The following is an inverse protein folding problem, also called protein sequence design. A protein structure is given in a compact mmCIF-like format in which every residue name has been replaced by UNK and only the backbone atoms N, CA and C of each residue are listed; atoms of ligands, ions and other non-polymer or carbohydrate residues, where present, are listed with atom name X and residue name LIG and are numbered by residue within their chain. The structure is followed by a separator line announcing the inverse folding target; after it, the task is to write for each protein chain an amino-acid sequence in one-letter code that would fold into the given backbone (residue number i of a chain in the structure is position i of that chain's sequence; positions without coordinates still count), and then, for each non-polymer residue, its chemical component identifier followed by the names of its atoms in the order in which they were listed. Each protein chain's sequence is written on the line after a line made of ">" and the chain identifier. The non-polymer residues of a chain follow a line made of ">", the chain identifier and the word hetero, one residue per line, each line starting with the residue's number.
data_IF_591067086635
#
_entry.id   IF_591067086635
#
_cell.length_a   1.000
_cell.length_b   1.000
_cell.length_c   1.000
_cell.angle_alpha   90.00
_cell.angle_beta   90.00
_cell.angle_gamma   90.00
#
_symmetry.space_group_name_H-M   'P 1'
#
loop_
_entity.id
_entity.type
_entity.pdbx_description
1 polymer ?
#
# COMPACT_ATOMS: atom_id res chain seq x y z
N UNK A 1 6.34 -9.56 48.81
CA UNK A 1 5.19 -8.45 48.01
C UNK A 1 5.21 -8.62 46.61
N UNK A 2 4.10 -9.90 46.45
CA UNK A 2 3.59 -9.43 44.53
C UNK A 2 3.37 -8.12 44.04
N UNK A 3 3.94 -7.33 43.24
CA UNK A 3 3.30 -6.30 42.50
C UNK A 3 2.33 -6.68 41.60
N UNK A 4 1.15 -6.38 42.09
CA UNK A 4 0.03 -6.99 41.23
C UNK A 4 0.36 -5.76 39.61
N UNK A 5 0.25 -7.07 38.54
CA UNK A 5 0.24 -6.41 37.44
C UNK A 5 -0.98 -5.75 36.63
N UNK A 6 -1.30 -4.69 36.56
CA UNK A 6 -1.99 -3.93 36.11
C UNK A 6 -2.90 -4.75 34.75
N UNK A 7 -3.89 -5.18 34.24
CA UNK A 7 -4.06 -5.65 33.13
C UNK A 7 -4.12 -4.48 32.37
N UNK A 8 -2.78 -4.26 31.30
CA UNK A 8 -3.10 -3.78 29.62
C UNK A 8 -4.66 -3.21 29.51
N UNK A 9 -4.83 -2.06 29.31
CA UNK A 9 -6.25 -1.98 28.78
C UNK A 9 -6.01 -1.94 26.95
N UNK A 10 -7.02 -2.82 26.69
CA UNK A 10 -7.13 -2.87 25.46
C UNK A 10 -6.59 -2.00 24.60
N UNK A 11 -5.83 -2.45 23.40
CA UNK A 11 -5.71 -1.72 22.13
C UNK A 11 -7.00 -0.82 21.28
N UNK A 12 -7.90 -1.14 22.02
CA UNK A 12 -9.31 -0.89 21.37
C UNK A 12 -9.86 0.75 21.55
N UNK A 13 -9.16 1.54 22.41
CA UNK A 13 -9.36 2.46 23.47
C UNK A 13 -8.54 3.99 22.87
N UNK A 14 -8.05 3.68 21.84
CA UNK A 14 -7.26 4.37 21.42
C UNK A 14 -7.76 5.78 20.49
N UNK A 15 -7.76 7.02 20.01
CA UNK A 15 -8.91 7.79 19.50
C UNK A 15 -8.33 7.80 18.27
N UNK A 16 -7.17 7.22 17.55
CA UNK A 16 -6.75 6.58 16.60
C UNK A 16 -7.75 5.39 16.14
N UNK A 17 -8.01 4.53 16.95
CA UNK A 17 -8.87 2.87 17.29
C UNK A 17 -10.08 3.63 16.36
N UNK A 18 -10.64 4.51 17.57
CA UNK A 18 -12.34 4.65 17.62
C UNK A 18 -12.54 5.81 16.19
N UNK A 19 -11.29 6.67 15.88
CA UNK A 19 -11.81 7.25 14.38
C UNK A 19 -11.56 6.01 13.08
N UNK A 20 -10.69 5.05 12.95
CA UNK A 20 -10.86 4.65 12.40
C UNK A 20 -11.94 3.89 12.42
N UNK A 21 -12.22 2.67 13.43
CA UNK A 21 -13.52 2.13 13.29
C UNK A 21 -15.01 2.92 12.88
N UNK A 22 -15.21 4.22 13.18
CA UNK A 22 -16.14 5.03 12.59
C UNK A 22 -16.50 5.08 11.08
N UNK A 23 -14.89 5.66 10.81
CA UNK A 23 -14.97 6.12 9.46
C UNK A 23 -14.11 5.08 8.26
N UNK A 24 -13.94 4.27 8.63
CA UNK A 24 -12.93 3.26 7.62
C UNK A 24 -13.38 1.74 7.66
N UNK A 25 -13.26 1.43 9.11
CA UNK A 25 -13.70 0.14 9.19
C UNK A 25 -14.88 -0.30 8.60
N UNK A 26 -16.01 0.62 8.45
CA UNK A 26 -17.39 0.19 7.94
C UNK A 26 -17.43 -0.04 6.61
N UNK A 27 -15.85 0.16 5.74
CA UNK A 27 -16.14 0.01 4.10
C UNK A 27 -14.80 -1.08 4.58
N UNK A 28 -13.58 -1.15 4.69
CA UNK A 28 -12.53 -1.66 4.69
C UNK A 28 -12.27 -2.98 6.12
N UNK A 29 -13.19 -4.10 5.87
CA UNK A 29 -13.11 -4.92 6.81
C UNK A 29 -13.17 -5.82 5.77
N UNK A 30 -12.92 -7.32 6.96
CA UNK A 30 -12.63 -8.93 6.56
C UNK A 30 -14.31 -9.37 6.03
N UNK A 31 -15.57 -8.85 6.63
CA UNK A 31 -16.48 -9.46 6.21
C UNK A 31 -16.52 -8.85 4.81
N UNK A 32 -16.56 -7.66 4.09
CA UNK A 32 -16.54 -7.22 3.23
C UNK A 32 -15.55 -8.38 2.26
N UNK A 33 -14.49 -8.31 2.28
CA UNK A 33 -13.52 -9.06 1.76
C UNK A 33 -13.21 -10.30 1.69
N UNK A 34 -14.39 -11.28 2.69
CA UNK A 34 -14.75 -12.42 2.64
C UNK A 34 -15.75 -12.78 2.13
N UNK A 35 -16.89 -11.92 1.69
CA UNK A 35 -18.19 -12.02 1.00
C UNK A 35 -18.01 -12.39 -0.27
N UNK A 36 -19.37 -13.98 -0.51
CA UNK A 36 -19.08 -13.84 -1.56
C UNK A 36 -19.13 -12.61 -2.81
N UNK A 37 -19.39 -12.89 -4.32
CA UNK A 37 -20.10 -12.08 -5.38
C UNK A 37 -21.09 -12.28 -4.98
N UNK A 38 -22.15 -11.22 -5.34
CA UNK A 38 -23.66 -11.07 -5.66
C UNK A 38 -24.15 -10.78 -6.58
N UNK A 39 -25.18 -11.33 -7.42
CA UNK A 39 -25.20 -10.95 -8.45
C UNK A 39 -25.89 -9.30 -8.37
N UNK A 40 -25.67 -8.34 -9.19
CA UNK A 40 -26.10 -7.50 -9.43
C UNK A 40 -25.62 -6.78 -8.09
N UNK A 41 -24.34 -6.74 -7.56
CA UNK A 41 -23.48 -6.17 -6.27
C UNK A 41 -23.05 -4.78 -7.15
N UNK A 42 -22.92 -3.61 -6.48
CA UNK A 42 -22.67 -2.53 -6.67
C UNK A 42 -21.03 -2.67 -7.08
N UNK A 43 -20.83 -1.93 -7.76
CA UNK A 43 -18.98 -1.77 -8.51
C UNK A 43 -18.25 -1.30 -6.91
N UNK A 44 -18.97 -0.36 -6.45
CA UNK A 44 -18.20 -0.34 -4.83
C UNK A 44 -17.52 -1.30 -4.02
N UNK A 45 -18.36 -2.16 -3.97
CA UNK A 45 -18.43 -3.81 -3.15
C UNK A 45 -17.77 -4.46 -3.32
N UNK A 46 -17.70 -4.97 -5.16
CA UNK A 46 -16.58 -5.85 -5.76
C UNK A 46 -14.83 -4.86 -5.68
N UNK A 47 -15.23 -3.68 -5.91
CA UNK A 47 -13.95 -2.84 -5.87
C UNK A 47 -13.31 -3.36 -4.16
N UNK A 48 -14.02 -2.68 -3.05
CA UNK A 48 -13.38 -3.37 -1.37
C UNK A 48 -12.96 -4.32 -1.63
N UNK A 49 -13.65 -5.76 -2.25
CA UNK A 49 -13.15 -7.11 -1.79
C UNK A 49 -11.96 -7.68 -3.08
N UNK A 50 -12.05 -6.62 -4.26
CA UNK A 50 -10.56 -7.06 -5.18
C UNK A 50 -9.39 -5.61 -4.16
N UNK A 51 -9.66 -5.06 -3.72
CA UNK A 51 -8.68 -4.17 -3.11
C UNK A 51 -8.04 -5.41 -1.84
N UNK A 52 -9.04 -5.74 -1.08
CA UNK A 52 -8.31 -7.29 -0.43
C UNK A 52 -8.20 -6.16 0.90
N UNK A 53 -7.97 -4.85 1.43
CA UNK A 53 -7.98 -4.02 2.23
C UNK A 53 -8.82 -4.10 3.87
N UNK A 54 -8.24 -4.34 4.88
CA UNK A 54 -8.79 -5.32 6.34
C UNK A 54 -8.47 -3.91 6.99
N UNK A 55 -9.23 -2.98 7.39
CA UNK A 55 -8.30 -1.98 8.71
C UNK A 55 -8.76 -2.37 10.05
N UNK A 56 -9.80 -3.29 10.04
CA UNK A 56 -10.41 -4.25 11.03
C UNK A 56 -9.79 -4.78 12.07
N UNK A 57 -8.34 -5.65 11.21
CA UNK A 57 -7.61 -6.48 11.81
C UNK A 57 -6.41 -6.03 11.95
N UNK A 58 -6.04 -4.90 11.53
CA UNK A 58 -4.79 -3.77 12.02
C UNK A 58 -5.07 -3.25 13.07
N UNK A 59 -3.02 -3.58 13.75
CA UNK A 59 -3.22 -2.36 15.22
C UNK A 59 -2.63 -0.92 14.11
N UNK A 60 -3.76 -0.23 14.56
CA UNK A 60 -3.02 1.03 14.37
C UNK A 60 -1.81 1.51 15.08
N UNK A 61 -2.00 1.08 16.39
CA UNK A 61 -0.74 1.40 17.38
C UNK A 61 0.49 0.68 17.23
N UNK A 62 0.42 -0.15 16.08
CA UNK A 62 2.03 -0.37 15.70
C UNK A 62 1.88 -0.59 14.36
N UNK A 63 2.22 0.61 13.90
CA UNK A 63 2.43 1.00 12.44
C UNK A 63 3.51 0.07 11.83
N UNK A 64 4.50 -0.18 12.30
CA UNK A 64 5.72 -1.37 12.41
C UNK A 64 5.48 -2.86 11.45
N UNK A 65 3.96 -2.84 12.12
CA UNK A 65 3.70 -4.55 11.56
C UNK A 65 3.54 -4.64 9.91
N UNK A 66 2.74 -3.78 9.60
CA UNK A 66 2.33 -3.71 8.41
C UNK A 66 2.43 -2.30 7.57
N UNK A 67 3.36 -1.32 7.55
CA UNK A 67 3.98 -0.26 7.29
C UNK A 67 3.63 0.50 5.31
N UNK A 68 3.43 -0.71 4.77
CA UNK A 68 3.03 -0.43 3.76
C UNK A 68 1.31 -0.41 3.72
N UNK A 69 0.45 -1.19 4.39
CA UNK A 69 -0.92 -0.45 4.26
C UNK A 69 -1.18 0.65 5.20
N UNK A 70 -0.41 1.50 5.99
CA UNK A 70 -0.59 2.40 6.50
C UNK A 70 0.08 3.81 5.59
N UNK A 71 0.76 3.37 4.70
CA UNK A 71 1.19 3.87 3.63
C UNK A 71 0.50 4.60 2.56
N UNK A 72 -0.24 3.19 2.16
CA UNK A 72 -1.85 3.18 1.25
C UNK A 72 -2.78 4.19 1.97
N UNK A 73 -2.64 4.15 3.02
CA UNK A 73 -3.92 4.70 3.77
C UNK A 73 -3.57 6.65 3.82
N UNK A 74 -2.26 6.77 4.05
CA UNK A 74 -2.19 7.96 3.87
C UNK A 74 -1.37 8.64 2.63
N UNK A 75 -1.50 7.99 1.32
CA UNK A 75 -1.71 8.59 0.50
C UNK A 75 -3.04 8.98 0.15
N UNK A 76 -3.91 8.34 0.50
CA UNK A 76 -5.47 8.04 0.16
C UNK A 76 -6.00 9.60 0.91
N UNK A 77 -5.68 9.02 2.29
CA UNK A 77 -5.98 11.08 2.93
C UNK A 77 -5.52 11.93 2.62
N UNK A 78 -4.15 12.16 1.98
CA UNK A 78 -3.12 12.80 1.55
C UNK A 78 -4.45 13.53 -0.22
N UNK A 79 -4.56 12.93 -0.47
CA UNK A 79 -5.29 13.31 -1.83
C UNK A 79 -7.13 13.76 -1.31
N UNK A 80 -7.29 13.74 -0.29
CA UNK A 80 -8.81 13.43 0.15
C UNK A 80 -9.84 12.72 -0.46
N UNK A 81 -9.46 11.94 -0.91
CA UNK A 81 -10.43 10.66 -1.72
C UNK A 81 -11.04 9.85 -0.58
N UNK A 82 -10.35 9.68 0.78
CA UNK A 82 -11.22 8.91 1.63
C UNK A 82 -10.93 9.68 2.98
N UNK A 83 -12.33 9.56 3.70
CA UNK A 83 -13.79 8.65 3.48
C UNK A 83 -14.26 9.22 1.77
N UNK A 84 -15.05 8.66 1.04
CA UNK A 84 -15.49 9.20 -0.35
C UNK A 84 -16.47 10.00 -0.24
N UNK A 85 -16.83 10.99 -1.37
CA UNK A 85 -17.73 11.46 -1.55
C UNK A 85 -19.37 11.22 -0.83
N UNK A 86 -19.88 11.72 0.07
CA UNK A 86 -21.49 11.62 0.16
C UNK A 86 -21.51 10.01 0.97
N UNK A 87 -20.31 10.05 2.13
CA UNK A 87 -19.96 9.06 3.42
C UNK A 87 -19.74 10.00 4.43
N UNK A 88 -20.21 9.39 5.83
CA UNK A 88 -19.58 10.57 6.85
C UNK A 88 -18.05 10.46 6.85
N UNK A 89 -17.39 11.42 7.07
CA UNK A 89 -16.35 12.18 7.20
C UNK A 89 -15.99 12.77 8.51
N UNK A 90 -14.65 12.54 9.52
CA UNK A 90 -14.29 13.18 10.71
C UNK A 90 -13.87 14.84 10.18
N UNK A 91 -14.19 15.80 11.11
CA UNK A 91 -14.12 17.06 10.50
C UNK A 91 -12.51 16.85 10.28
N UNK A 92 -12.54 18.73 10.11
CA UNK A 92 -11.34 18.79 9.94
C UNK A 92 -9.98 18.84 10.32
N UNK A 93 -10.10 19.37 11.99
CA UNK A 93 -8.82 18.99 13.01
C UNK A 93 -8.85 17.31 13.08
N UNK A 94 -9.73 17.08 13.35
CA UNK A 94 -9.75 15.27 13.39
C UNK A 94 -9.26 14.70 11.99
N UNK A 95 -9.55 14.94 11.00
CA UNK A 95 -8.99 14.45 9.85
C UNK A 95 -7.63 15.12 9.30
N UNK A 96 -7.09 15.89 9.50
CA UNK A 96 -5.82 16.44 10.03
C UNK A 96 -5.12 15.92 10.42
N UNK A 97 -5.42 15.87 11.60
CA UNK A 97 -4.45 15.26 12.97
C UNK A 97 -4.38 13.86 12.78
N UNK A 98 -5.23 13.54 12.40
CA UNK A 98 -4.91 11.62 12.32
C UNK A 98 -4.46 11.87 11.13
N UNK A 99 -4.15 12.00 10.26
CA UNK A 99 -3.42 11.82 9.00
C UNK A 99 -2.18 12.19 9.48
N UNK A 100 -1.89 13.20 10.01
CA UNK A 100 -0.16 14.09 10.64
C UNK A 100 0.35 12.93 11.27
N UNK A 101 -0.76 12.18 12.10
CA UNK A 101 -0.45 11.38 13.37
C UNK A 101 0.18 10.21 12.48
N UNK A 102 -0.30 9.70 11.89
CA UNK A 102 0.41 8.79 10.52
C UNK A 102 1.67 8.67 10.04
N UNK A 103 1.56 10.02 9.07
CA UNK A 103 2.63 10.30 8.37
C UNK A 103 3.94 10.12 9.72
N UNK A 104 3.79 11.13 10.54
CA UNK A 104 5.37 11.23 12.04
C UNK A 104 5.06 9.98 12.38
N UNK A 105 4.01 9.03 12.28
CA UNK A 105 4.64 7.61 13.02
C UNK A 105 5.38 6.64 12.17
N UNK A 106 4.49 6.66 10.87
CA UNK A 106 5.63 6.08 9.69
C UNK A 106 6.58 6.73 9.22
N UNK A 107 7.17 7.88 9.56
CA UNK A 107 8.81 8.39 9.27
C UNK A 107 9.58 7.68 10.53
N UNK A 108 9.41 7.75 11.80
CA UNK A 108 9.56 7.03 13.07
C UNK A 108 9.98 5.29 12.42
N UNK A 109 8.98 4.83 11.81
CA UNK A 109 9.46 3.39 11.80
C UNK A 109 10.38 3.20 10.86
N UNK A 110 10.45 3.90 9.59
CA UNK A 110 11.43 4.14 8.29
C UNK A 110 12.67 4.87 8.97
N UNK A 111 12.55 5.78 9.96
CA UNK A 111 14.17 5.93 10.26
C UNK A 111 14.38 4.61 11.32
N UNK A 112 13.67 4.17 11.99
CA UNK A 112 14.24 3.14 12.92
C UNK A 112 14.61 1.90 11.99
N UNK A 113 14.10 1.82 10.58
CA UNK A 113 14.93 0.65 9.63
C UNK A 113 14.80 1.19 8.34
N UNK A 114 16.49 1.98 8.03
CA UNK A 114 16.81 2.10 6.37
C UNK A 114 16.68 1.21 6.04
N UNK A 115 15.65 1.14 5.16
CA UNK A 115 15.45 0.59 3.34
C UNK A 115 15.71 1.55 2.59
N UNK A 116 16.61 1.73 1.60
CA UNK A 116 16.78 3.09 0.74
C UNK A 116 16.04 1.98 -0.35
N UNK A 117 14.88 0.96 -0.48
CA UNK A 117 14.10 0.72 -1.43
C UNK A 117 15.61 -0.07 -2.75
N UNK A 118 16.15 -0.59 -2.25
CA UNK A 118 17.12 -1.44 -3.20
C UNK A 118 16.67 -2.33 -3.58
N UNK A 119 16.47 -2.57 -4.69
CA UNK A 119 15.59 -3.75 -5.72
C UNK A 119 16.84 -4.60 -5.80
N UNK A 120 16.43 -6.15 -5.82
CA UNK A 120 17.75 -6.88 -5.91
C UNK A 120 18.53 -6.49 -7.20
N UNK A 121 19.98 -6.80 -6.92
CA UNK A 121 21.34 -6.33 -7.70
C UNK A 121 21.22 -6.50 -9.34
N UNK A 122 20.56 -7.64 -9.65
CA UNK A 122 20.74 -8.14 -10.53
C UNK A 122 19.04 -8.66 -11.74
N UNK A 123 18.61 -7.55 -12.08
CA UNK A 123 17.24 -8.37 -13.18
C UNK A 123 18.53 -8.16 -14.77
N UNK A 124 17.13 -8.64 -15.75
CA UNK A 124 17.07 -8.51 -16.98
C UNK A 124 17.14 -7.21 -17.71
N UNK A 125 17.75 -6.65 -18.43
CA UNK A 125 17.67 -5.41 -19.11
C UNK A 125 15.79 -5.37 -19.61
N UNK A 126 15.10 -4.40 -19.54
CA UNK A 126 13.57 -4.08 -20.56
C UNK A 126 14.46 -3.73 -21.63
N UNK A 127 13.21 -3.68 -22.33
CA UNK A 127 13.26 -3.64 -24.09
C UNK A 127 14.07 -2.24 -24.12
N UNK A 128 13.58 -1.01 -23.52
CA UNK A 128 14.51 0.27 -23.71
C UNK A 128 15.84 0.33 -23.36
N UNK A 129 15.78 -0.63 -22.37
CA UNK A 129 17.36 -1.00 -21.34
C UNK A 129 18.61 -1.24 -22.65
N UNK A 130 17.71 -2.82 -23.22
CA UNK A 130 18.42 -3.10 -24.25
C UNK A 130 18.71 -2.26 -25.41
N UNK A 131 18.05 -1.88 -25.98
CA UNK A 131 17.71 -0.95 -26.91
C UNK A 131 19.19 0.06 -27.21
N UNK A 132 18.76 0.88 -25.68
CA UNK A 132 20.38 1.95 -25.37
C UNK A 132 21.37 1.28 -25.48
N UNK A 133 21.55 0.00 -24.64
CA UNK A 133 22.61 -0.53 -24.26
C UNK A 133 23.41 -0.60 -25.80
N UNK A 134 23.15 -1.71 -26.61
CA UNK A 134 23.57 -2.08 -28.12
C UNK A 134 23.33 -0.77 -28.76
N UNK A 135 22.68 0.25 -28.76
CA UNK A 135 22.93 1.79 -29.59
C UNK A 135 24.51 2.29 -28.94
N UNK A 136 24.55 2.24 -27.78
CA UNK A 136 25.75 2.86 -26.80
C UNK A 136 26.89 2.05 -26.78
N UNK A 137 26.98 0.75 -26.77
CA UNK A 137 27.86 -0.03 -26.88
C UNK A 137 28.36 -0.65 -28.56
N UNK A 138 27.40 -0.71 -29.65
CA UNK A 138 27.62 -1.24 -31.17
C UNK A 138 27.60 -0.20 -31.95
N UNK A 139 27.04 0.94 -31.83
CA UNK A 139 26.60 1.81 -32.53
C UNK A 139 25.75 1.56 -33.19
N UNK A 140 24.43 0.34 -33.20
CA UNK A 140 23.54 0.14 -33.57
C UNK A 140 21.85 0.34 -33.38
N UNK A 141 21.30 0.51 -34.13
CA UNK A 141 19.99 0.83 -33.51
C UNK A 141 18.94 -0.61 -34.25
N UNK A 142 19.01 -1.08 -33.49
CA UNK A 142 18.31 -2.42 -33.36
C UNK A 142 16.18 -2.71 -33.48
N UNK A 143 15.84 -3.10 -33.53
CA UNK A 143 14.13 -3.41 -33.56
C UNK A 143 14.09 -4.33 -32.47
N UNK A 144 13.91 -4.39 -31.18
CA UNK A 144 14.29 -4.66 -29.95
C UNK A 144 12.64 -6.08 -29.82
N UNK A 145 11.66 -5.19 -30.20
CA UNK A 145 10.64 -6.01 -30.26
C UNK A 145 10.03 -7.20 -31.22
N UNK A 146 11.16 -7.51 -32.07
CA UNK A 146 11.87 -8.69 -32.62
C UNK A 146 12.29 -9.57 -32.11
N UNK A 147 13.19 -9.45 -30.82
CA UNK A 147 14.51 -9.86 -29.99
C UNK A 147 13.75 -10.55 -28.42
N UNK A 148 13.06 -9.62 -28.30
CA UNK A 148 12.53 -9.57 -26.75
C UNK A 148 11.00 -9.11 -26.91
N UNK A 149 10.16 -10.31 -25.80
CA UNK A 149 9.01 -10.02 -25.48
C UNK A 149 8.66 -8.81 -25.06
N UNK A 150 7.21 -8.16 -24.99
CA UNK A 150 7.23 -6.78 -23.92
C UNK A 150 7.52 -7.23 -22.82
N UNK A 151 7.73 -6.19 -21.77
CA UNK A 151 7.35 -6.59 -20.46
C UNK A 151 6.27 -6.20 -19.58
N UNK A 152 5.77 -6.90 -18.75
CA UNK A 152 4.34 -6.67 -18.04
C UNK A 152 4.70 -5.75 -17.16
N UNK A 153 4.10 -4.20 -17.55
CA UNK A 153 4.40 -3.30 -16.09
C UNK A 153 3.66 -3.86 -14.83
N UNK A 154 4.69 -3.38 -13.55
CA UNK A 154 4.22 -3.29 -12.30
C UNK A 154 3.14 -3.17 -11.95
N UNK A 155 2.87 -3.23 -10.59
CA UNK A 155 1.69 -2.67 -10.24
C UNK A 155 1.33 -1.32 -9.90
N UNK A 156 2.43 -0.24 -10.44
CA UNK A 156 2.38 1.27 -10.33
C UNK A 156 2.48 1.35 -12.15
N UNK A 157 3.19 0.41 -13.09
CA UNK A 157 3.01 1.33 -14.65
C UNK A 157 4.69 1.29 -14.88
N UNK A 158 5.48 0.92 -14.34
CA UNK A 158 7.00 0.97 -14.16
C UNK A 158 7.14 -0.91 -15.26
N UNK A 159 8.07 -0.46 -16.05
CA UNK A 159 8.42 -1.68 -16.74
C UNK A 159 10.28 -2.00 -16.70
N UNK A 160 10.62 -1.26 -15.90
CA UNK A 160 12.34 -1.18 -14.97
C UNK A 160 12.48 -1.88 -13.88
N UNK A 161 11.21 -2.55 -12.58
CA UNK A 161 11.45 -2.92 -11.79
C UNK A 161 11.91 -4.59 -12.09
N UNK A 162 13.03 -4.96 -10.70
CA UNK A 162 13.72 -5.63 -10.78
C UNK A 162 12.72 -7.03 -10.30
N UNK A 163 11.47 -6.95 -9.50
CA UNK A 163 10.92 -7.42 -9.35
C UNK A 163 10.09 -8.43 -10.40
N UNK A 164 9.69 -7.47 -11.45
CA UNK A 164 8.89 -7.92 -12.93
C UNK A 164 10.20 -8.78 -13.94
N UNK A 165 11.58 -8.15 -13.97
CA UNK A 165 12.58 -8.68 -14.56
C UNK A 165 13.38 -9.59 -14.55
N UNK A 166 12.63 -10.49 -13.81
CA UNK A 166 13.39 -12.02 -13.37
C UNK A 166 13.95 -12.68 -14.21
N UNK A 167 15.12 -12.95 -14.05
CA UNK A 167 15.95 -13.62 -14.89
C UNK A 167 15.33 -15.31 -15.17
N UNK A 168 15.03 -15.65 -16.24
CA UNK A 168 15.02 -16.78 -16.76
C UNK A 168 15.54 -18.27 -16.56
N UNK A 169 15.58 -19.06 -15.58
CA UNK A 169 15.77 -20.06 -15.68
C UNK A 169 16.36 -20.81 -16.57
#
# INVERSE_FOLDING_TARGET
>A
EAAAQQPALPSQLSPQRALLDQYCVICHNQAIVNSAPIDNEGLQTTQLRNLGLTLDTENVLNLAANPEIWEKVVKKLRVGVMPPPNYPRPDKDSYEGFRTWLESGLDQVAEARVDPGRTQAFHRLNQTEYRNAVRDLLDLDINVAELIPPDAPDQYGFDNNAEVLALSP
#
